data_IF_328329621778
#
_entry.id   IF_328329621778
#
_cell.length_a   1.000
_cell.length_b   1.000
_cell.length_c   1.000
_cell.angle_alpha   90.00
_cell.angle_beta   90.00
_cell.angle_gamma   90.00
#
_symmetry.space_group_name_H-M   'P 1'
#
loop_
_entity.id
_entity.type
_entity.pdbx_description
1 polymer ?
#
# COMPACT_ATOMS: atom_id res chain seq x y z
N UNK A 1 14.48 -45.79 -20.59
CA UNK A 1 14.56 -45.15 -19.51
C UNK A 1 14.01 -43.77 -19.72
N UNK A 2 14.44 -43.34 -21.22
CA UNK A 2 14.23 -42.27 -20.92
C UNK A 2 12.66 -41.12 -21.34
N UNK A 3 11.43 -42.23 -21.22
CA UNK A 3 10.29 -41.55 -20.54
C UNK A 3 9.97 -41.31 -19.18
N UNK A 4 10.60 -42.00 -18.34
CA UNK A 4 10.36 -42.28 -17.22
C UNK A 4 10.78 -40.80 -16.60
N UNK A 5 12.64 -40.02 -16.85
CA UNK A 5 13.32 -39.37 -17.18
C UNK A 5 12.19 -37.68 -17.38
N UNK A 6 12.02 -38.01 -18.48
CA UNK A 6 10.77 -36.72 -19.18
C UNK A 6 9.56 -36.79 -17.94
N UNK A 7 8.91 -37.81 -17.63
CA UNK A 7 8.15 -37.84 -16.47
C UNK A 7 8.17 -36.66 -15.23
N UNK A 8 9.55 -37.51 -14.40
CA UNK A 8 10.02 -36.58 -13.94
C UNK A 8 10.62 -35.16 -13.89
N UNK A 9 11.11 -34.56 -15.10
CA UNK A 9 11.45 -33.57 -15.08
C UNK A 9 10.14 -32.69 -15.81
N UNK A 10 8.89 -33.37 -16.47
CA UNK A 10 7.99 -32.77 -16.42
C UNK A 10 7.16 -32.38 -14.79
N UNK A 11 7.34 -33.34 -14.03
CA UNK A 11 6.78 -32.87 -12.66
C UNK A 11 7.71 -31.68 -12.05
N UNK A 12 8.94 -32.08 -12.03
CA UNK A 12 9.83 -30.95 -11.48
C UNK A 12 9.26 -29.82 -12.28
N UNK A 13 9.27 -29.44 -13.60
CA UNK A 13 8.99 -28.18 -14.31
C UNK A 13 7.66 -27.95 -13.54
N UNK A 14 6.71 -28.71 -13.33
CA UNK A 14 5.18 -28.09 -12.79
C UNK A 14 5.20 -27.55 -11.37
N UNK A 15 6.15 -28.22 -10.57
CA UNK A 15 6.73 -27.64 -9.15
C UNK A 15 7.35 -26.41 -9.41
N UNK A 16 8.14 -26.61 -10.12
CA UNK A 16 8.91 -24.78 -10.25
C UNK A 16 7.93 -23.69 -10.89
N UNK A 17 6.87 -23.98 -11.75
CA UNK A 17 5.94 -23.41 -12.65
C UNK A 17 4.89 -22.61 -11.01
N UNK A 18 4.49 -23.79 -10.52
CA UNK A 18 3.62 -23.51 -9.13
C UNK A 18 4.20 -22.68 -8.15
N UNK A 19 5.79 -22.83 -7.53
CA UNK A 19 6.41 -22.23 -7.18
C UNK A 19 6.45 -20.55 -7.24
N UNK A 20 6.93 -21.02 -8.48
CA UNK A 20 6.89 -19.18 -9.00
C UNK A 20 5.75 -18.51 -9.56
N UNK A 21 5.03 -19.01 -9.60
CA UNK A 21 3.36 -18.50 -9.30
C UNK A 21 2.91 -17.81 -7.87
N UNK A 22 3.12 -18.70 -7.25
CA UNK A 22 2.72 -18.65 -5.76
C UNK A 22 3.89 -17.54 -5.19
N UNK A 23 5.08 -17.69 -5.50
CA UNK A 23 5.67 -16.24 -5.33
C UNK A 23 5.49 -14.47 -5.97
N UNK A 24 5.21 -14.91 -6.91
CA UNK A 24 4.51 -13.98 -8.11
C UNK A 24 3.39 -13.35 -7.36
N UNK A 25 2.21 -14.08 -6.71
CA UNK A 25 0.89 -13.90 -6.18
C UNK A 25 1.33 -12.98 -5.03
N UNK A 26 2.51 -13.63 -4.09
CA UNK A 26 2.60 -12.79 -2.98
C UNK A 26 3.37 -11.73 -3.47
N UNK A 27 4.63 -11.40 -4.13
CA UNK A 27 4.65 -10.15 -4.31
C UNK A 27 3.70 -9.49 -4.67
N UNK A 28 2.84 -9.65 -6.28
CA UNK A 28 1.60 -8.73 -6.14
C UNK A 28 1.16 -8.20 -5.25
N UNK A 29 0.70 -9.59 -4.29
CA UNK A 29 0.10 -8.47 -3.00
C UNK A 29 0.72 -7.52 -2.07
N UNK A 30 1.79 -8.23 -2.15
CA UNK A 30 3.07 -7.52 -1.22
C UNK A 30 2.82 -5.84 -1.72
N UNK A 31 3.17 -6.06 -2.88
CA UNK A 31 3.29 -3.95 -3.55
C UNK A 31 1.82 -3.77 -3.46
N UNK A 32 0.86 -3.96 -3.93
CA UNK A 32 -0.41 -3.67 -3.41
C UNK A 32 -1.03 -2.84 -2.15
N UNK A 33 -0.26 -4.10 -0.83
CA UNK A 33 0.08 -3.42 0.34
C UNK A 33 0.46 -2.21 0.35
N UNK A 34 2.19 -2.21 0.07
CA UNK A 34 2.87 -1.14 0.01
C UNK A 34 2.28 -0.12 -0.77
N UNK A 35 2.04 -0.24 -1.66
CA UNK A 35 1.07 1.29 -2.68
C UNK A 35 0.12 1.88 -1.73
N UNK A 36 -0.91 0.76 -1.47
CA UNK A 36 -2.05 1.58 -0.50
C UNK A 36 -1.54 2.11 0.83
N UNK A 37 -0.36 1.68 1.49
CA UNK A 37 0.62 2.50 2.45
C UNK A 37 0.97 4.22 2.24
N UNK A 38 1.84 3.57 0.83
CA UNK A 38 2.38 4.91 0.65
C UNK A 38 1.20 6.32 0.48
N UNK A 39 0.31 5.84 -0.37
CA UNK A 39 -0.60 6.32 -0.53
C UNK A 39 -1.29 7.36 1.01
N UNK A 40 -1.69 6.22 1.37
CA UNK A 40 -1.74 6.95 3.18
C UNK A 40 -1.30 7.96 3.72
N UNK A 41 0.39 7.62 3.50
CA UNK A 41 1.69 8.21 4.05
C UNK A 41 1.52 9.43 3.50
N UNK A 42 1.83 9.39 2.28
CA UNK A 42 2.10 10.47 1.02
C UNK A 42 0.90 12.01 1.27
N UNK A 43 -0.37 11.60 1.77
CA UNK A 43 -0.97 12.63 1.89
C UNK A 43 -0.89 13.73 2.95
N UNK A 44 -0.51 12.98 4.68
CA UNK A 44 -0.15 13.58 5.75
C UNK A 44 0.93 14.18 5.48
N UNK A 45 2.26 13.76 4.81
CA UNK A 45 3.26 14.39 4.51
C UNK A 45 3.34 15.27 3.31
N UNK A 46 2.57 15.26 2.50
CA UNK A 46 2.59 16.55 1.70
C UNK A 46 1.66 17.53 2.68
N UNK A 47 0.48 17.78 3.16
CA UNK A 47 0.14 18.78 4.19
C UNK A 47 1.36 18.97 5.31
N UNK A 48 2.07 18.61 5.77
CA UNK A 48 3.08 18.77 6.54
C UNK A 48 3.98 19.52 5.97
N UNK A 49 4.44 18.97 4.39
CA UNK A 49 5.39 19.46 3.55
C UNK A 49 4.96 21.11 3.28
N UNK A 50 3.71 21.61 3.18
CA UNK A 50 3.14 22.86 2.89
C UNK A 50 3.39 23.61 4.05
N UNK A 51 2.91 22.72 5.65
CA UNK A 51 3.07 23.61 6.64
C UNK A 51 4.82 23.87 7.13
N UNK A 52 5.38 22.78 6.47
CA UNK A 52 7.16 22.98 6.74
C UNK A 52 7.59 23.84 5.98
N UNK A 53 7.64 24.17 4.83
CA UNK A 53 8.33 24.93 4.12
C UNK A 53 7.49 26.87 3.52
N UNK A 54 7.98 27.43 4.49
CA UNK A 54 7.45 28.49 4.45
C UNK A 54 5.84 29.27 3.84
N UNK A 55 4.97 29.16 4.74
CA UNK A 55 3.74 30.51 4.43
C UNK A 55 4.19 31.15 6.06
N UNK A 56 4.44 31.80 6.19
CA UNK A 56 4.26 33.43 7.25
C UNK A 56 2.94 33.72 6.17
N UNK A 57 1.72 33.52 6.70
CA UNK A 57 0.80 33.52 6.25
C UNK A 57 0.14 34.21 7.75
N UNK A 58 -1.12 34.69 7.79
CA UNK A 58 -1.44 35.58 8.49
C UNK A 58 -2.50 34.97 10.01
N UNK A 59 -1.79 33.93 10.33
CA UNK A 59 -2.38 33.17 11.16
C UNK A 59 -1.06 32.90 12.11
N UNK A 60 -0.20 33.69 13.31
CA UNK A 60 0.55 33.65 13.86
C UNK A 60 -0.78 33.15 15.26
N UNK A 61 -1.72 33.75 14.76
CA UNK A 61 -3.21 33.92 16.25
C UNK A 61 -4.14 32.76 15.91
N UNK A 62 -4.23 31.59 15.00
CA UNK A 62 -5.50 30.80 15.48
C UNK A 62 -5.01 29.65 15.31
N UNK A 63 -5.26 28.76 16.58
CA UNK A 63 -5.44 27.37 16.69
C UNK A 63 -6.16 26.20 15.77
N UNK A 64 -6.61 26.85 14.32
CA UNK A 64 -7.46 25.99 14.07
C UNK A 64 -6.32 25.71 12.87
N UNK A 65 -4.85 25.65 12.11
CA UNK A 65 -4.39 24.61 11.60
C UNK A 65 -3.93 23.33 12.27
N UNK A 66 -4.02 23.05 13.53
CA UNK A 66 -4.25 21.97 14.50
C UNK A 66 -5.29 21.50 14.05
N UNK A 67 -6.51 21.80 14.67
CA UNK A 67 -8.16 20.97 13.96
C UNK A 67 -7.92 21.34 12.33
N UNK A 68 -7.69 21.73 11.37
CA UNK A 68 -7.82 21.33 9.88
C UNK A 68 -7.01 20.10 9.64
N UNK A 69 -5.50 19.64 10.45
CA UNK A 69 -4.72 18.31 10.24
C UNK A 69 -5.09 17.47 10.98
N UNK A 70 -5.84 17.82 12.24
CA UNK A 70 -6.49 16.36 13.30
C UNK A 70 -7.49 16.06 12.45
N UNK A 71 -8.92 17.06 11.72
CA UNK A 71 -9.67 16.11 10.86
C UNK A 71 -9.18 15.54 9.61
N UNK A 72 -8.52 16.44 8.50
CA UNK A 72 -7.73 15.49 7.85
C UNK A 72 -7.31 13.92 8.41
N UNK A 73 -6.54 13.56 9.61
CA UNK A 73 -6.30 12.65 9.52
C UNK A 73 -7.08 11.61 10.60
N UNK A 74 -8.19 12.23 10.71
CA UNK A 74 -9.70 11.17 11.43
C UNK A 74 -9.65 10.80 9.76
N UNK A 75 -9.98 11.78 8.84
CA UNK A 75 -10.69 11.00 7.42
C UNK A 75 -9.91 10.25 6.72
N UNK A 76 -9.00 10.15 6.93
CA UNK A 76 -7.61 9.50 6.56
C UNK A 76 -7.75 8.21 7.18
N UNK A 77 -7.92 8.11 8.39
CA UNK A 77 -8.38 6.87 8.98
C UNK A 77 -8.89 6.30 8.89
N UNK A 78 -10.79 7.17 8.47
CA UNK A 78 -11.91 6.52 8.07
C UNK A 78 -11.93 6.42 6.85
N UNK A 79 -10.61 6.96 5.77
CA UNK A 79 -10.75 6.29 4.57
C UNK A 79 -9.86 4.91 3.93
N UNK A 80 -8.59 5.17 5.13
CA UNK A 80 -8.16 3.51 5.11
C UNK A 80 -8.80 2.95 5.43
N UNK A 81 -9.68 2.83 6.57
CA UNK A 81 -10.30 2.04 7.12
C UNK A 81 -11.58 1.51 6.30
N UNK A 82 -12.12 2.26 5.07
CA UNK A 82 -13.05 2.15 4.00
C UNK A 82 -11.95 1.33 2.88
N UNK A 83 -11.77 2.03 2.31
CA UNK A 83 -10.23 1.34 1.27
C UNK A 83 -10.33 -0.13 1.76
N UNK A 84 -10.14 -0.56 3.05
CA UNK A 84 -9.32 -2.17 3.69
C UNK A 84 -10.69 -2.71 3.42
N UNK A 85 -11.62 -2.10 4.13
CA UNK A 85 -13.17 -3.11 4.03
C UNK A 85 -12.99 -2.90 2.45
N UNK A 86 -13.05 -2.57 1.53
CA UNK A 86 -13.53 -2.79 0.10
C UNK A 86 -12.64 -3.79 -0.29
N UNK A 87 -11.45 -4.02 0.16
CA UNK A 87 -10.58 -4.85 -0.29
C UNK A 87 -11.01 -6.43 0.03
N UNK A 88 -11.55 -6.69 0.84
CA UNK A 88 -11.93 -7.98 1.49
C UNK A 88 -12.90 -8.59 0.25
N UNK A 89 -13.27 -8.17 -0.71
CA UNK A 89 -13.66 -8.62 -1.86
C UNK A 89 -13.40 -8.47 -3.38
N UNK A 90 -11.80 -9.03 -3.20
CA UNK A 90 -11.34 -9.08 -4.65
C UNK A 90 -10.07 -9.77 -4.26
#
# INVERSE_FOLDING_TARGET
>A
MDRIILGYSQYLDYLENMINNMISYQLNMIMKTLTEISIVLTIPAIIFGFWGIAVDGPFEKSSYGVFTVLIISVILSLMCWFLLRRKTYL
#
